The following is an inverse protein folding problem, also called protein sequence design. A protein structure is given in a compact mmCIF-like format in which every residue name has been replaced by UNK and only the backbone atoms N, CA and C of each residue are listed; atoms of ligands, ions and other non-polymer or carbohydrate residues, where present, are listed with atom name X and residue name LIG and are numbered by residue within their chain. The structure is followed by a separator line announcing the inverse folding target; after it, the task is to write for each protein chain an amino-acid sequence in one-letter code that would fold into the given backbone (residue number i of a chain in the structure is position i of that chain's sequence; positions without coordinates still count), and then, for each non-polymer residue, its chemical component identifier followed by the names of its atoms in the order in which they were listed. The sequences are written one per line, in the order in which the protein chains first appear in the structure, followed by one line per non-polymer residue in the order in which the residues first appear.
data_IF_201791208082
#
_entry.id   IF_201791208082
#
_cell.length_a   1.000
_cell.length_b   1.000
_cell.length_c   1.000
_cell.angle_alpha   90.00
_cell.angle_beta   90.00
_cell.angle_gamma   90.00
#
_symmetry.space_group_name_H-M   'P 1'
#
loop_
_entity.id
_entity.type
_entity.pdbx_description
1 polymer ?
#
# COMPACT_ATOMS: atom_id res chain seq x y z
N UNK A 1 3.75 2.16 -27.24
CA UNK A 1 3.31 0.88 -26.77
C UNK A 1 2.28 0.97 -25.82
N UNK A 2 1.26 0.90 -26.34
CA UNK A 2 0.07 -0.18 -25.21
C UNK A 2 0.91 -0.91 -24.56
N UNK A 3 0.66 -1.46 -23.50
CA UNK A 3 1.38 -2.32 -22.00
C UNK A 3 0.50 -3.47 -22.66
N UNK A 4 0.96 -4.71 -22.97
CA UNK A 4 0.21 -5.96 -22.92
C UNK A 4 -0.11 -6.68 -21.12
N UNK A 5 -1.20 -7.63 -21.14
CA UNK A 5 -1.47 -8.08 -19.90
C UNK A 5 -0.04 -8.19 -18.92
N UNK A 6 0.49 -9.38 -19.68
CA UNK A 6 1.58 -9.47 -18.96
C UNK A 6 2.64 -8.35 -18.73
N UNK A 7 2.89 -8.00 -19.62
CA UNK A 7 3.92 -6.71 -19.11
C UNK A 7 3.60 -5.95 -18.40
N UNK A 8 1.97 -5.62 -17.83
CA UNK A 8 1.14 -4.60 -17.19
C UNK A 8 1.63 -5.40 -15.87
N UNK A 9 0.98 -6.79 -15.60
CA UNK A 9 1.84 -7.42 -14.41
C UNK A 9 2.76 -7.65 -13.68
N UNK A 10 3.74 -7.84 -15.02
CA UNK A 10 5.16 -7.47 -14.30
C UNK A 10 5.78 -6.48 -14.02
N UNK A 11 5.17 -5.42 -14.39
CA UNK A 11 5.86 -3.78 -14.20
C UNK A 11 4.65 -3.80 -12.88
N UNK A 12 3.21 -3.91 -12.71
CA UNK A 12 2.64 -3.71 -10.79
C UNK A 12 4.21 -4.84 -9.84
N UNK A 13 4.08 -6.17 -10.29
CA UNK A 13 5.11 -6.73 -9.27
C UNK A 13 6.77 -6.14 -9.28
N UNK A 14 7.10 -5.97 -10.45
CA UNK A 14 8.26 -5.03 -9.55
C UNK A 14 8.30 -3.95 -9.23
N UNK A 15 7.30 -2.81 -9.45
CA UNK A 15 6.46 -1.91 -8.37
C UNK A 15 6.78 -1.96 -6.75
N UNK A 16 5.88 -3.56 -6.46
CA UNK A 16 5.67 -4.25 -5.66
C UNK A 16 6.70 -4.28 -4.35
N UNK A 17 7.89 -5.15 -5.75
CA UNK A 17 8.92 -5.53 -4.92
C UNK A 17 10.27 -4.63 -4.48
N UNK A 18 9.99 -3.37 -5.49
CA UNK A 18 10.82 -2.07 -5.01
C UNK A 18 10.63 -1.48 -3.82
N UNK A 19 9.26 -1.14 -3.36
CA UNK A 19 7.79 -0.31 -2.19
C UNK A 19 9.25 -1.51 -0.63
N UNK A 20 8.88 -2.88 -0.95
CA UNK A 20 8.69 -3.18 0.17
C UNK A 20 10.48 -3.63 0.41
N UNK A 21 11.13 -3.86 -0.89
CA UNK A 21 12.23 -4.01 0.03
C UNK A 21 13.28 -2.46 0.31
N UNK A 22 12.32 -1.34 -0.41
CA UNK A 22 12.38 0.00 0.49
C UNK A 22 11.83 -0.01 1.90
N UNK A 23 11.35 -0.26 1.74
CA UNK A 23 10.49 0.00 3.56
C UNK A 23 11.05 -0.94 4.11
N UNK A 24 11.46 -2.74 4.18
CA UNK A 24 12.09 -3.21 4.75
C UNK A 24 13.39 -2.71 5.51
N UNK A 25 14.38 -2.36 4.21
CA UNK A 25 15.96 -1.77 4.62
C UNK A 25 15.31 -0.30 6.00
N UNK A 26 14.72 0.85 5.24
CA UNK A 26 14.57 2.07 5.73
C UNK A 26 13.96 2.13 7.41
N UNK A 27 12.69 0.48 7.66
CA UNK A 27 12.31 0.13 8.76
C UNK A 27 12.94 -0.63 9.31
N UNK A 28 14.11 -1.09 9.03
CA UNK A 28 15.03 -2.26 9.47
C UNK A 28 14.26 -3.54 10.24
N UNK A 29 13.65 -3.92 9.48
CA UNK A 29 12.61 -5.08 9.25
C UNK A 29 12.75 -6.32 8.58
N UNK A 30 12.61 -7.50 8.89
CA UNK A 30 12.82 -9.08 8.06
C UNK A 30 11.15 -9.17 7.94
N UNK A 31 10.11 -8.65 8.47
CA UNK A 31 8.93 -9.23 8.52
C UNK A 31 8.18 -8.71 6.92
N UNK A 32 8.58 -7.39 6.66
CA UNK A 32 8.15 -7.02 5.84
C UNK A 32 8.33 -7.31 4.54
N UNK A 33 7.50 -8.00 3.78
CA UNK A 33 7.56 -8.79 2.25
C UNK A 33 6.36 -8.33 1.43
N UNK A 34 6.18 -8.47 -0.04
CA UNK A 34 5.02 -8.61 -0.63
C UNK A 34 4.49 -10.17 0.02
N UNK A 35 2.82 -9.54 0.40
CA UNK A 35 2.01 -10.49 0.20
C UNK A 35 2.04 -11.40 -1.07
N UNK A 36 1.99 -12.58 -0.61
CA UNK A 36 1.42 -14.17 -1.49
C UNK A 36 0.26 -13.73 -1.67
N UNK A 37 -0.71 -14.21 -2.53
CA UNK A 37 -1.93 -14.68 -2.74
C UNK A 37 -2.55 -15.83 -2.04
N UNK A 38 -3.14 -15.79 -1.04
CA UNK A 38 -3.15 -15.89 0.21
C UNK A 38 -4.49 -16.11 0.66
N UNK A 39 -5.05 -16.75 0.93
CA UNK A 39 -6.84 -17.30 1.64
C UNK A 39 -7.68 -16.14 0.69
N UNK A 40 -9.24 -15.87 1.30
CA UNK A 40 -10.00 -16.06 0.48
C UNK A 40 -10.62 -14.62 0.64
N UNK A 41 -10.04 -13.22 1.24
CA UNK A 41 -10.14 -12.22 1.17
C UNK A 41 -8.63 -11.52 0.95
N UNK A 42 -8.37 -10.68 0.37
CA UNK A 42 -7.11 -9.14 -0.02
C UNK A 42 -7.02 -9.01 1.50
N UNK A 43 -6.07 -8.62 1.71
CA UNK A 43 -5.78 -7.57 3.05
C UNK A 43 -4.03 -6.77 2.65
N UNK A 44 -4.10 -6.78 0.88
CA UNK A 44 -3.01 -5.86 0.46
C UNK A 44 -1.90 -6.41 0.02
N UNK A 45 -1.00 -5.21 -0.66
CA UNK A 45 -0.12 -5.71 -1.38
C UNK A 45 1.26 -6.52 -0.78
N UNK A 46 1.40 -5.74 0.62
CA UNK A 46 2.87 -5.83 1.35
C UNK A 46 2.19 -6.59 2.60
N UNK A 47 3.10 -6.84 3.25
CA UNK A 47 2.56 -7.45 4.81
C UNK A 47 3.94 -7.10 5.68
N UNK A 48 3.58 -7.14 6.96
CA UNK A 48 4.66 -6.65 7.95
C UNK A 48 4.88 -5.57 8.15
N UNK A 49 4.18 -4.38 7.94
CA UNK A 49 4.44 -3.48 7.96
C UNK A 49 3.24 -2.64 9.24
N UNK A 50 3.79 -1.99 9.96
CA UNK A 50 3.22 -1.29 11.27
C UNK A 50 3.56 0.15 11.63
N UNK A 51 2.60 0.74 12.10
CA UNK A 51 3.30 2.01 12.82
C UNK A 51 4.19 1.75 13.80
N UNK A 52 4.52 2.89 14.07
CA UNK A 52 5.68 3.33 15.66
C UNK A 52 4.59 2.56 16.89
N UNK A 53 3.59 2.07 16.75
CA UNK A 53 3.50 1.44 17.85
C UNK A 53 3.29 -0.07 18.03
N UNK A 54 3.53 -0.18 16.60
CA UNK A 54 3.54 -1.81 16.42
C UNK A 54 1.98 -2.18 15.35
N UNK A 55 1.24 -1.33 15.29
CA UNK A 55 -0.22 -1.57 14.85
C UNK A 55 -0.15 -1.44 13.28
N UNK A 56 -1.41 -2.64 12.57
CA UNK A 56 -0.59 -3.06 11.32
C UNK A 56 -1.29 -2.09 10.07
N UNK A 57 -0.19 -2.04 9.05
CA UNK A 57 -0.98 -0.78 8.16
C UNK A 57 -1.45 -1.76 6.99
N UNK A 58 -1.90 -1.42 5.97
CA UNK A 58 -2.44 -2.22 4.70
C UNK A 58 -1.64 -0.71 4.06
N UNK A 59 -0.97 -1.66 2.93
CA UNK A 59 -0.47 -0.72 1.42
C UNK A 59 -1.34 -1.66 0.46
N UNK A 60 -1.40 -0.45 -0.04
CA UNK A 60 -1.97 -1.09 -1.94
C UNK A 60 -1.65 -0.46 -2.66
N UNK A 61 -1.08 -1.17 -3.74
CA UNK A 61 0.30 -0.64 -4.98
C UNK A 61 -0.53 -0.46 -6.33
N UNK A 62 -0.06 1.11 -6.56
CA UNK A 62 -0.57 1.19 -7.97
C UNK A 62 0.27 1.44 -8.60
N UNK A 63 0.61 1.04 -9.98
CA UNK A 63 1.61 1.30 -11.26
C UNK A 63 0.58 1.70 -12.45
N UNK A 64 0.14 3.05 -12.22
CA UNK A 64 -0.68 3.44 -13.27
C UNK A 64 -0.42 4.44 -14.77
N UNK A 65 0.79 4.20 -14.67
CA UNK A 65 1.54 5.01 -16.11
C UNK A 65 1.66 6.85 -15.36
N UNK A 66 1.55 6.51 -14.01
CA UNK A 66 1.49 8.12 -13.39
C UNK A 66 0.32 8.98 -13.19
N UNK A 67 -0.76 8.14 -13.94
CA UNK A 67 -2.01 8.62 -13.70
C UNK A 67 -2.41 8.34 -12.07
N UNK A 68 -3.58 9.53 -11.22
CA UNK A 68 -3.31 8.95 -10.32
C UNK A 68 -5.01 8.88 -10.04
N UNK A 69 -5.56 8.23 -9.40
CA UNK A 69 -7.23 7.57 -9.48
C UNK A 69 -7.55 7.43 -8.04
N UNK A 70 -7.31 8.62 -6.66
CA UNK A 70 -7.71 8.19 -5.42
C UNK A 70 -8.80 7.29 -5.10
N UNK A 71 -10.33 8.03 -5.46
CA UNK A 71 -11.30 7.28 -4.73
C UNK A 71 -11.21 5.97 -4.79
N UNK A 72 -11.55 5.17 -5.73
CA UNK A 72 -11.55 3.40 -6.01
C UNK A 72 -10.38 2.95 -5.25
N UNK A 73 -8.71 3.46 -5.50
CA UNK A 73 -7.63 2.69 -5.01
C UNK A 73 -8.13 2.80 -3.35
N UNK A 74 -8.23 4.24 -2.98
CA UNK A 74 -8.38 4.29 -1.53
C UNK A 74 -9.33 3.33 -0.58
N UNK A 75 -10.89 3.49 -1.60
CA UNK A 75 -12.24 2.38 -0.93
C UNK A 75 -11.40 1.27 -0.75
N UNK A 76 -10.94 0.70 -1.80
CA UNK A 76 -10.05 -0.84 -2.08
C UNK A 76 -8.51 -1.25 -0.76
N UNK A 77 -8.01 -0.07 -0.74
CA UNK A 77 -7.47 0.04 0.51
C UNK A 77 -7.58 -0.40 1.42
N UNK A 78 -9.41 0.38 2.19
CA UNK A 78 -10.28 0.29 2.86
C UNK A 78 -10.86 -1.01 3.07
N UNK A 79 -11.04 -1.93 2.56
CA UNK A 79 -11.97 -2.78 2.55
C UNK A 79 -10.95 -3.78 2.71
N UNK A 80 -9.45 -3.92 2.38
CA UNK A 80 -8.51 -4.24 2.71
C UNK A 80 -7.91 -4.29 4.35
N UNK A 81 -8.02 -3.28 4.59
CA UNK A 81 -7.82 -2.68 6.36
C UNK A 81 -8.79 -3.19 7.13
N UNK A 82 -10.15 -3.43 6.93
CA UNK A 82 -10.72 -4.14 7.43
C UNK A 82 -11.01 -5.47 7.41
N UNK A 83 -10.17 -6.62 6.30
CA UNK A 83 -9.70 -7.70 6.12
C UNK A 83 -8.73 -8.41 7.15
N UNK A 84 -7.59 -6.79 6.90
CA UNK A 84 -6.22 -7.28 8.51
C UNK A 84 -6.63 -7.07 9.55
N UNK A 85 -7.48 -6.23 9.72
CA UNK A 85 -7.58 -5.39 11.09
C UNK A 85 -6.59 -4.54 11.34
N UNK A 86 -6.38 -3.91 10.33
CA UNK A 86 -5.42 -2.35 10.16
C UNK A 86 -5.94 -1.17 11.14
N UNK A 87 -5.09 -0.11 11.35
CA UNK A 87 -5.13 0.89 12.21
C UNK A 87 -5.79 1.76 10.83
N UNK A 88 -5.31 1.62 9.82
CA UNK A 88 -5.34 2.80 8.02
C UNK A 88 -4.96 1.59 7.00
N UNK A 89 -5.18 2.14 5.90
CA UNK A 89 -5.10 1.26 4.65
C UNK A 89 -4.42 2.73 3.93
N UNK A 90 -3.77 2.32 3.32
CA UNK A 90 -3.00 3.11 2.46
C UNK A 90 -2.42 3.02 0.91
N UNK A 91 -2.95 4.30 -0.06
CA UNK A 91 -2.19 3.48 -1.61
C UNK A 91 -0.60 3.94 -1.69
N UNK A 92 0.46 3.54 -2.14
CA UNK A 92 1.34 3.67 -2.82
C UNK A 92 1.15 3.84 -4.25
N UNK A 93 1.37 5.28 -4.87
CA UNK A 93 1.10 5.01 -6.28
C UNK A 93 2.73 5.71 -7.07
N UNK A 94 2.90 4.88 -7.85
CA UNK A 94 4.04 5.06 -8.82
C UNK A 94 4.19 6.29 -9.27
N UNK A 95 4.90 6.78 -8.72
CA UNK A 95 5.15 8.54 -9.63
C UNK A 95 5.94 8.34 -11.00
N UNK A 96 5.14 8.83 -11.88
CA UNK A 96 6.12 9.31 -13.48
C UNK A 96 6.88 9.62 -13.43
N UNK A 97 7.94 9.30 -13.97
CA UNK A 97 9.13 10.15 -14.37
C UNK A 97 10.56 9.64 -13.48
N UNK A 98 10.04 8.75 -12.09
CA UNK A 98 11.35 8.41 -11.25
C UNK A 98 11.14 7.42 -10.67
N UNK A 99 12.20 6.25 -10.46
CA UNK A 99 12.52 4.62 -10.05
C UNK A 99 12.65 4.84 -8.25
N UNK A 100 12.79 6.41 -8.07
CA UNK A 100 13.51 6.06 -6.70
C UNK A 100 12.61 5.78 -5.19
N UNK A 101 12.09 4.64 -4.86
CA UNK A 101 11.33 4.28 -4.12
C UNK A 101 10.97 5.27 -2.80
N UNK A 102 11.74 5.83 -2.25
CA UNK A 102 11.15 6.99 -1.34
C UNK A 102 10.62 8.37 -1.83
N UNK A 103 10.54 8.59 -3.10
CA UNK A 103 9.93 9.30 -4.14
C UNK A 103 8.73 9.13 -4.81
N UNK A 104 8.02 8.21 -4.86
CA UNK A 104 6.64 7.92 -4.62
C UNK A 104 5.58 8.49 -3.66
N UNK A 105 4.20 8.40 -4.52
CA UNK A 105 3.31 8.70 -3.72
C UNK A 105 2.45 7.81 -2.71
N UNK A 106 2.61 8.80 -1.73
CA UNK A 106 1.48 8.14 -0.82
C UNK A 106 0.02 8.67 -0.71
N UNK A 107 -1.13 7.96 -0.87
CA UNK A 107 -2.41 8.20 -0.65
C UNK A 107 -2.99 7.82 0.40
N UNK A 108 -3.75 8.79 0.77
CA UNK A 108 -4.74 8.53 2.42
C UNK A 108 -5.67 9.64 2.41
N UNK A 109 -6.78 8.97 3.14
CA UNK A 109 -7.99 10.16 3.44
C UNK A 109 -7.36 10.57 4.94
N UNK A 110 -7.87 11.79 5.37
CA UNK A 110 -7.13 12.72 6.55
C UNK A 110 -7.67 11.69 8.24
N UNK A 111 -8.66 10.85 7.70
CA UNK A 111 -9.06 9.81 9.24
C UNK A 111 -8.24 9.13 8.86
N UNK A 112 -7.43 8.21 7.70
CA UNK A 112 -6.11 7.63 8.08
C UNK A 112 -4.93 8.23 8.48
N UNK A 113 -4.75 9.67 8.25
CA UNK A 113 -4.01 10.05 8.57
C UNK A 113 -3.91 10.29 10.56
N UNK A 114 -4.87 10.55 10.92
CA UNK A 114 -5.31 10.73 12.31
C UNK A 114 -5.26 9.55 12.87
N UNK A 115 -5.52 8.70 12.38
CA UNK A 115 -5.42 6.67 12.76
C UNK A 115 -3.79 7.04 13.14
N UNK A 116 -3.23 7.22 12.28
CA UNK A 116 -1.29 7.17 12.03
C UNK A 116 -0.91 8.07 13.21
N UNK A 117 -1.52 9.21 13.64
CA UNK A 117 -0.97 10.58 14.46
C UNK A 117 -1.64 10.06 16.18
N UNK A 118 -2.91 9.92 16.01
CA UNK A 118 -3.76 9.41 17.28
C UNK A 118 -3.51 7.97 17.68
N UNK A 119 -3.43 7.34 16.53
CA UNK A 119 -3.01 5.96 17.29
C UNK A 119 -4.65 4.97 17.20
N UNK A 120 -5.62 5.71 16.25
CA UNK A 120 -7.02 4.60 16.78
C UNK A 120 -7.48 5.69 15.67
N UNK A 121 -8.35 5.43 14.94
CA UNK A 121 -9.80 5.57 13.68
C UNK A 121 -10.70 6.58 14.51
N UNK A 122 -11.04 7.86 13.97
CA UNK A 122 -12.12 8.42 14.39
C UNK A 122 -13.09 8.18 13.82
N UNK A 123 -13.16 6.94 12.68
CA UNK A 123 -14.49 6.88 12.75
C UNK A 123 -14.84 5.38 12.56
N UNK A 124 -15.95 5.00 12.62
CA UNK A 124 -16.42 3.75 13.10
C UNK A 124 -17.22 3.04 11.38
N UNK A 125 -16.65 3.74 9.89
CA UNK A 125 -17.78 3.43 9.08
C UNK A 125 -16.65 2.79 8.15
N UNK A 126 -16.70 1.27 9.05
CA UNK A 126 -15.36 0.64 7.52
C UNK A 126 -16.86 -0.65 7.18
#
# INVERSE_FOLDING_TARGET
MSRNRSSAKQAGRSFETLIATYLAQELDSDYIERRRLSGVNDRGDITGVRDARGQRLVLELKDYGGRITPGPWVEEAHIEMGNDSAVAGVVVAKRRGTTNPGAQYVLMTVNDLVALIRGDRPDNDL
#
